data_IF_310158208830
#
_entry.id   IF_310158208830
#
_cell.length_a   1.000
_cell.length_b   1.000
_cell.length_c   1.000
_cell.angle_alpha   90.00
_cell.angle_beta   90.00
_cell.angle_gamma   90.00
#
_symmetry.space_group_name_H-M   'P 1'
#
loop_
_entity.id
_entity.type
_entity.pdbx_description
1 polymer ?
#
# COMPACT_ATOMS: atom_id res chain seq x y z
N UNK A 1 -3.42 2.79 2.95
CA UNK A 1 -4.00 3.29 1.37
C UNK A 1 -4.26 4.90 1.70
N UNK A 2 -4.17 6.05 0.58
CA UNK A 2 -4.31 7.44 1.04
C UNK A 2 -5.25 7.59 -0.21
N UNK A 3 -5.89 8.20 0.42
CA UNK A 3 -7.09 8.64 -0.58
C UNK A 3 -6.40 10.10 -1.05
N UNK A 4 -6.20 10.39 -2.62
CA UNK A 4 -5.93 12.02 -2.87
C UNK A 4 -6.79 12.57 -3.24
N UNK A 5 -8.16 12.73 -2.59
CA UNK A 5 -9.31 13.63 -2.33
C UNK A 5 -10.02 14.28 -1.14
N UNK A 6 -10.25 13.13 -0.29
CA UNK A 6 -10.19 13.14 1.13
C UNK A 6 -9.19 13.49 1.97
N UNK A 7 -7.79 13.11 1.43
CA UNK A 7 -6.41 12.39 2.38
C UNK A 7 -6.92 11.67 3.78
N UNK A 8 -8.00 10.84 3.52
CA UNK A 8 -8.05 9.88 4.20
C UNK A 8 -6.64 9.09 4.44
N UNK A 9 -6.42 8.07 5.25
CA UNK A 9 -5.02 7.21 5.39
C UNK A 9 -5.84 5.93 5.86
N UNK A 10 -6.04 5.14 5.16
CA UNK A 10 -5.66 3.84 5.69
C UNK A 10 -4.83 2.83 6.01
N UNK A 11 -4.40 2.40 7.68
CA UNK A 11 -3.30 1.56 8.22
C UNK A 11 -3.98 0.21 7.20
N UNK A 12 -2.98 -0.49 6.64
CA UNK A 12 -3.09 -2.17 6.73
C UNK A 12 -1.73 -2.49 7.28
N UNK A 13 -1.94 -4.02 7.56
CA UNK A 13 -0.85 -5.11 7.52
C UNK A 13 -1.09 -6.58 6.22
N UNK A 14 -0.49 -6.83 6.11
CA UNK A 14 -0.57 -7.95 5.25
C UNK A 14 0.78 -9.03 5.38
N UNK A 15 0.73 -10.26 5.81
CA UNK A 15 1.56 -10.91 5.88
C UNK A 15 2.06 -11.42 4.86
N UNK A 16 1.43 -11.89 3.89
CA UNK A 16 2.00 -12.44 2.94
C UNK A 16 2.72 -11.77 1.73
N UNK A 17 1.99 -10.77 1.55
CA UNK A 17 2.79 -9.05 0.63
C UNK A 17 4.56 -8.92 1.60
N UNK A 18 4.21 -8.96 3.03
CA UNK A 18 5.52 -8.84 3.21
C UNK A 18 6.73 -9.62 3.02
N UNK A 19 6.00 -11.16 3.35
CA UNK A 19 6.87 -12.63 3.14
C UNK A 19 6.87 -12.82 1.46
N UNK A 20 6.10 -12.05 0.84
CA UNK A 20 6.56 -11.70 -1.10
C UNK A 20 7.87 -10.76 -0.91
N UNK A 21 7.93 -9.61 -0.67
CA UNK A 21 9.06 -8.93 -0.78
C UNK A 21 10.11 -8.91 0.14
N UNK A 22 10.30 -9.78 1.20
CA UNK A 22 10.97 -10.63 1.80
C UNK A 22 12.21 -11.73 0.93
N UNK A 23 11.08 -12.39 -0.05
CA UNK A 23 11.80 -13.71 -0.71
C UNK A 23 12.35 -12.90 -2.07
N UNK A 24 11.56 -11.97 -2.43
CA UNK A 24 12.30 -10.94 -3.64
C UNK A 24 13.86 -10.48 -3.15
N UNK A 25 13.70 -9.53 -2.10
CA UNK A 25 15.17 -9.22 -1.80
C UNK A 25 15.82 -10.24 -1.61
N UNK A 26 15.80 -11.43 -1.15
CA UNK A 26 16.85 -12.80 -0.67
C UNK A 26 17.27 -13.39 -2.04
N UNK A 27 16.20 -13.33 -3.19
CA UNK A 27 16.40 -13.87 -4.35
C UNK A 27 17.46 -12.83 -5.04
N UNK A 28 17.18 -11.59 -5.31
CA UNK A 28 18.44 -10.60 -5.99
C UNK A 28 19.57 -10.59 -5.00
N UNK A 29 19.83 -10.98 -3.81
CA UNK A 29 21.01 -10.82 -3.01
C UNK A 29 20.88 -9.47 -2.20
N UNK A 30 19.63 -8.97 -2.15
CA UNK A 30 19.43 -7.45 -1.54
C UNK A 30 19.63 -7.37 0.41
N UNK A 31 20.16 -6.63 0.57
CA UNK A 31 19.93 -7.18 2.43
C UNK A 31 19.03 -5.61 2.50
N UNK A 32 17.56 -5.75 2.97
CA UNK A 32 16.31 -4.74 3.15
C UNK A 32 16.87 -4.44 4.94
N UNK A 33 16.87 -2.97 4.75
CA UNK A 33 16.63 -2.27 6.35
C UNK A 33 15.74 -1.48 6.71
N UNK A 34 14.51 -1.00 5.29
CA UNK A 34 13.64 -0.95 5.87
C UNK A 34 12.42 -0.94 4.19
N UNK A 35 11.19 -0.70 4.54
CA UNK A 35 10.39 -0.66 3.46
C UNK A 35 9.06 0.91 3.66
N UNK A 36 8.54 1.09 2.31
CA UNK A 36 7.65 2.04 3.06
C UNK A 36 6.59 1.76 1.19
N UNK A 37 5.63 1.05 2.02
CA UNK A 37 4.60 1.10 1.38
C UNK A 37 3.22 1.99 1.47
N UNK A 38 3.19 3.10 0.17
CA UNK A 38 2.42 3.98 0.23
C UNK A 38 1.52 3.65 -1.08
N UNK A 39 0.11 3.77 -0.91
CA UNK A 39 -1.04 3.19 -2.43
C UNK A 39 -2.00 4.50 -1.98
N UNK A 40 -2.17 5.04 -3.79
CA UNK A 40 -2.54 5.82 -3.51
C UNK A 40 -3.86 5.92 -4.63
N UNK A 41 -4.54 6.31 -4.38
CA UNK A 41 -6.42 6.04 -4.84
C UNK A 41 -7.64 6.96 -4.30
N UNK A 42 -8.45 6.31 -4.62
CA UNK A 42 -9.88 6.66 -4.18
C UNK A 42 -10.62 6.16 -2.86
N UNK A 43 -10.63 6.48 -2.11
CA UNK A 43 -11.70 6.07 -0.73
C UNK A 43 -12.81 5.66 -1.15
N UNK A 44 -13.58 4.32 -0.73
CA UNK A 44 -14.83 3.80 -0.96
C UNK A 44 -15.74 5.66 -1.46
N UNK A 45 -16.05 5.85 -0.27
CA UNK A 45 -16.68 7.35 -0.11
C UNK A 45 -16.30 8.15 -1.30
N UNK A 46 -15.43 8.86 -1.22
CA UNK A 46 -15.14 9.76 -2.91
C UNK A 46 -15.09 8.36 -4.17
N UNK A 47 -15.26 7.55 -4.14
CA UNK A 47 -15.41 6.87 -5.47
C UNK A 47 -16.98 7.03 -5.74
N UNK A 48 -17.46 7.13 -4.69
CA UNK A 48 -19.06 6.92 -4.55
C UNK A 48 -19.44 8.32 -5.07
N UNK A 49 -19.03 9.81 -4.34
CA UNK A 49 -19.25 10.74 -4.82
C UNK A 49 -18.93 11.38 -6.17
N UNK A 50 -17.88 10.49 -6.71
CA UNK A 50 -17.96 11.05 -8.31
C UNK A 50 -18.79 10.67 -9.72
N UNK A 51 -19.13 9.57 -9.16
CA UNK A 51 -19.87 8.72 -9.98
C UNK A 51 -21.77 9.99 -10.10
N UNK A 52 -22.23 10.69 -8.98
CA UNK A 52 -23.37 11.11 -8.63
C UNK A 52 -23.03 12.76 -9.47
#
# INVERSE_FOLDING_TARGET
FICSECKEVLEFADENLEAALLLACRKHGFNVASHKLEVYGLCAECMKNKNT
#
